data_IF_271083756919
#
_entry.id   IF_271083756919
#
_cell.length_a   1.000
_cell.length_b   1.000
_cell.length_c   1.000
_cell.angle_alpha   90.00
_cell.angle_beta   90.00
_cell.angle_gamma   90.00
#
_symmetry.space_group_name_H-M   'P 1'
#
loop_
_entity.id
_entity.type
_entity.pdbx_description
1 polymer ?
#
# COMPACT_ATOMS: atom_id res chain seq x y z
N UNK A 1 31.72 -40.09 12.15
CA UNK A 1 30.83 -38.70 13.24
C UNK A 1 30.90 -37.53 12.43
N UNK A 2 30.33 -36.50 12.63
CA UNK A 2 29.83 -35.36 12.60
C UNK A 2 30.05 -34.93 10.52
N UNK A 3 28.95 -34.57 9.95
CA UNK A 3 28.49 -34.41 9.16
C UNK A 3 27.91 -32.71 9.55
N UNK A 4 28.93 -32.42 8.80
CA UNK A 4 28.32 -30.42 9.46
C UNK A 4 27.35 -29.88 8.96
N UNK A 5 26.31 -29.44 9.65
CA UNK A 5 25.20 -28.99 8.28
C UNK A 5 25.87 -27.70 7.90
N UNK A 6 25.79 -27.20 6.50
CA UNK A 6 26.08 -25.95 6.31
C UNK A 6 25.21 -24.69 6.81
N UNK A 7 25.86 -23.81 7.66
CA UNK A 7 24.31 -22.82 8.16
C UNK A 7 23.97 -22.22 6.84
N UNK A 8 22.29 -21.72 6.75
CA UNK A 8 22.09 -21.16 5.86
C UNK A 8 22.36 -19.48 6.08
N UNK A 9 23.32 -18.92 5.63
CA UNK A 9 23.41 -17.37 5.49
C UNK A 9 23.67 -16.60 4.52
N UNK A 10 24.04 -16.95 4.03
CA UNK A 10 24.13 -16.41 2.51
C UNK A 10 23.40 -17.10 1.21
N UNK A 11 22.19 -17.27 1.11
CA UNK A 11 21.71 -16.56 -0.24
C UNK A 11 21.00 -15.02 -0.42
N UNK A 12 22.32 -14.70 -0.47
CA UNK A 12 21.68 -13.07 -1.31
C UNK A 12 21.72 -13.17 -2.74
N UNK A 13 20.24 -13.90 -3.23
CA UNK A 13 19.69 -14.04 -4.32
C UNK A 13 18.89 -12.51 -4.58
N UNK A 14 19.93 -12.21 -5.24
CA UNK A 14 19.55 -10.92 -5.90
C UNK A 14 18.23 -11.14 -6.65
N UNK A 15 17.07 -11.24 -6.74
CA UNK A 15 15.95 -10.93 -7.56
C UNK A 15 15.71 -9.51 -7.40
N UNK A 16 17.06 -8.29 -8.59
CA UNK A 16 16.04 -7.66 -9.39
C UNK A 16 15.02 -7.36 -9.06
N UNK A 17 15.61 -6.27 -9.16
CA UNK A 17 13.93 -4.91 -9.17
C UNK A 17 12.79 -5.30 -8.62
N UNK A 18 12.22 -4.61 -7.74
CA UNK A 18 10.63 -5.02 -6.89
C UNK A 18 9.62 -4.77 -8.30
N UNK A 19 9.71 -5.43 -9.53
CA UNK A 19 8.85 -5.26 -10.65
C UNK A 19 7.64 -6.05 -10.32
N UNK A 20 6.07 -5.35 -10.25
CA UNK A 20 5.32 -5.60 -9.80
C UNK A 20 4.93 -7.43 -10.83
N UNK A 21 5.45 -6.48 -11.94
CA UNK A 21 4.98 -7.83 -13.11
C UNK A 21 6.13 -8.98 -13.17
N UNK A 22 6.84 -9.11 -12.44
CA UNK A 22 7.57 -11.03 -11.96
C UNK A 22 6.60 -11.37 -11.06
N UNK A 23 6.34 -10.77 -10.18
CA UNK A 23 5.05 -11.67 -8.74
C UNK A 23 4.21 -12.28 -9.63
N UNK A 24 3.50 -10.99 -10.81
CA UNK A 24 2.30 -12.08 -11.75
C UNK A 24 2.88 -13.01 -12.10
N UNK A 25 3.83 -13.02 -13.27
CA UNK A 25 4.52 -13.87 -14.02
C UNK A 25 4.47 -15.16 -12.78
N UNK A 26 5.55 -15.31 -11.94
CA UNK A 26 5.78 -15.77 -10.86
C UNK A 26 4.65 -16.58 -10.35
N UNK A 27 3.77 -16.14 -10.00
CA UNK A 27 2.33 -16.11 -9.05
C UNK A 27 1.39 -17.03 -10.34
N UNK A 28 1.26 -16.96 -11.76
CA UNK A 28 0.85 -17.61 -12.72
C UNK A 28 1.75 -18.65 -12.90
N UNK A 29 2.95 -18.85 -13.23
CA UNK A 29 3.60 -20.15 -13.22
C UNK A 29 3.74 -21.07 -12.19
N UNK A 30 3.65 -20.47 -10.85
CA UNK A 30 3.85 -21.48 -9.78
C UNK A 30 2.09 -21.90 -9.43
N UNK A 31 0.72 -21.49 -9.74
CA UNK A 31 -0.23 -22.08 -9.77
C UNK A 31 -0.78 -23.12 -11.11
N UNK A 32 0.40 -23.10 -12.11
CA UNK A 32 0.41 -24.27 -12.74
C UNK A 32 1.05 -24.77 -12.69
N UNK A 33 2.26 -25.25 -11.80
CA UNK A 33 3.20 -26.03 -11.64
C UNK A 33 2.77 -26.29 -9.98
N UNK A 34 2.15 -27.28 -9.05
CA UNK A 34 1.81 -28.09 -7.84
C UNK A 34 3.01 -28.10 -6.94
N UNK A 35 3.77 -26.97 -6.74
CA UNK A 35 4.65 -27.13 -6.03
C UNK A 35 4.06 -26.34 -4.97
N UNK A 36 4.48 -27.13 -3.48
CA UNK A 36 3.68 -26.57 -2.34
C UNK A 36 4.64 -25.85 -1.54
N UNK A 37 5.32 -24.43 -2.18
CA UNK A 37 6.29 -23.57 -1.48
C UNK A 37 5.17 -22.88 -1.11
N UNK A 38 4.33 -23.53 0.08
CA UNK A 38 4.11 -22.45 1.61
C UNK A 38 4.88 -21.87 2.21
N UNK A 39 6.07 -21.07 1.59
CA UNK A 39 6.67 -20.54 2.07
C UNK A 39 6.15 -18.90 2.52
N UNK A 40 5.70 -19.24 3.99
CA UNK A 40 5.26 -18.33 5.15
C UNK A 40 6.17 -17.01 4.83
N UNK A 41 7.22 -17.23 4.86
CA UNK A 41 8.10 -15.90 4.12
C UNK A 41 7.80 -14.98 3.11
N UNK A 42 7.68 -15.91 2.02
CA UNK A 42 7.32 -14.77 1.08
C UNK A 42 5.93 -14.43 0.90
N UNK A 43 5.43 -14.96 1.85
CA UNK A 43 3.99 -14.39 2.43
C UNK A 43 4.16 -13.04 3.04
N UNK A 44 4.95 -13.30 3.71
CA UNK A 44 5.24 -12.21 5.35
C UNK A 44 5.98 -10.81 4.18
N UNK A 45 6.47 -11.07 3.10
CA UNK A 45 7.96 -10.05 2.29
C UNK A 45 6.70 -9.41 1.41
N UNK A 46 5.77 -10.31 0.89
CA UNK A 46 4.37 -9.62 0.13
C UNK A 46 3.83 -9.01 0.59
N UNK A 47 3.53 -9.25 2.00
CA UNK A 47 2.56 -8.39 2.73
C UNK A 47 3.42 -7.07 3.24
N UNK A 48 4.49 -7.11 3.51
CA UNK A 48 5.85 -5.96 4.12
C UNK A 48 5.77 -5.03 2.24
N UNK A 49 5.36 -5.76 1.53
CA UNK A 49 5.91 -4.75 -0.29
C UNK A 49 4.31 -3.64 -0.73
N UNK A 50 3.31 -4.99 -0.55
CA UNK A 50 2.27 -4.35 -0.76
C UNK A 50 1.80 -3.73 0.43
N UNK A 51 1.98 -2.19 0.39
CA UNK A 51 1.13 -1.17 1.35
C UNK A 51 -0.43 -1.05 1.53
N UNK A 52 -0.78 -1.55 2.17
CA UNK A 52 -2.54 -1.93 2.08
C UNK A 52 -2.87 -0.71 2.71
N UNK A 53 -3.49 0.16 1.27
CA UNK A 53 -3.97 1.46 1.82
C UNK A 53 -4.95 1.75 3.43
N UNK A 54 -4.11 2.46 3.95
CA UNK A 54 -4.62 2.56 5.52
C UNK A 54 -6.58 3.07 5.18
N UNK A 55 -6.58 4.16 4.36
CA UNK A 55 -7.51 4.91 3.83
C UNK A 55 -9.09 4.17 4.08
N UNK A 56 -10.06 5.06 4.17
CA UNK A 56 -11.44 4.54 3.92
C UNK A 56 -11.31 5.05 2.48
N UNK A 57 -12.77 4.65 1.63
CA UNK A 57 -12.89 5.17 0.38
C UNK A 57 -13.37 6.64 0.08
N UNK A 58 -13.82 6.91 1.54
CA UNK A 58 -14.00 8.29 1.76
C UNK A 58 -13.37 9.48 1.97
N UNK A 59 -12.01 8.78 2.39
CA UNK A 59 -10.99 10.13 3.18
C UNK A 59 -9.98 9.99 1.83
N UNK A 60 -10.09 8.71 1.18
CA UNK A 60 -9.22 8.60 0.37
C UNK A 60 -9.92 9.97 -1.02
N UNK A 61 -11.14 9.33 -1.19
CA UNK A 61 -11.89 10.86 -2.49
C UNK A 61 -11.77 11.73 -1.70
N UNK A 62 -12.08 12.07 -0.47
CA UNK A 62 -11.78 13.69 -0.31
C UNK A 62 -10.37 14.19 -0.67
N UNK A 63 -9.29 13.24 0.00
CA UNK A 63 -7.83 13.56 -0.63
C UNK A 63 -7.47 13.84 -2.32
N UNK A 64 -8.21 12.91 -2.83
CA UNK A 64 -8.05 13.11 -4.55
C UNK A 64 -8.69 14.44 -4.78
N UNK A 65 -9.98 14.54 -4.26
CA UNK A 65 -10.67 16.34 -4.52
C UNK A 65 -9.52 17.34 -4.01
N UNK A 66 -8.83 17.21 -3.11
CA UNK A 66 -7.85 18.18 -2.16
C UNK A 66 -6.40 18.49 -3.61
N UNK A 67 -6.27 16.95 -4.09
CA UNK A 67 -5.01 16.83 -4.85
C UNK A 67 -5.35 17.67 -6.20
N UNK A 68 -6.32 17.63 -6.84
CA UNK A 68 -6.82 18.57 -7.23
C UNK A 68 -7.23 19.87 -7.63
N UNK A 69 -6.99 20.49 -6.37
CA UNK A 69 -6.91 21.39 -5.74
C UNK A 69 -8.50 22.29 -5.73
N UNK A 70 -9.73 21.33 -5.54
CA UNK A 70 -11.20 21.09 -4.96
C UNK A 70 -11.27 22.15 -3.68
N UNK A 71 -12.59 23.09 -3.67
CA UNK A 71 -12.14 23.85 -2.40
C UNK A 71 -13.46 22.84 -1.52
N UNK A 72 -13.30 22.78 -0.28
CA UNK A 72 -14.10 22.30 0.83
C UNK A 72 -15.50 22.21 0.27
N UNK A 73 -16.19 23.31 -0.22
CA UNK A 73 -17.48 23.31 -0.09
C UNK A 73 -18.06 22.67 -1.75
N UNK A 74 -17.48 22.87 -2.57
CA UNK A 74 -17.27 22.28 -3.87
C UNK A 74 -17.44 19.88 -3.10
N UNK A 75 -16.12 20.02 -2.62
CA UNK A 75 -15.58 18.35 -1.62
C UNK A 75 -17.49 18.09 -1.16
N UNK A 76 -17.88 18.83 -0.15
CA UNK A 76 -18.94 18.96 0.34
C UNK A 76 -19.98 18.21 -0.43
N UNK A 77 -20.48 19.51 -1.38
CA UNK A 77 -21.27 19.14 -2.34
C UNK A 77 -21.61 18.04 -3.60
N UNK A 78 -20.10 17.25 -3.60
CA UNK A 78 -19.98 16.32 -4.55
C UNK A 78 -20.17 14.74 -3.89
N UNK A 79 -19.95 14.67 -2.80
CA UNK A 79 -19.94 13.85 -1.35
C UNK A 79 -20.73 13.01 -1.02
N UNK A 80 -21.44 14.61 -1.07
CA UNK A 80 -23.34 15.14 -0.43
C UNK A 80 -23.14 14.64 0.86
N UNK A 81 -22.08 15.45 1.26
CA UNK A 81 -22.22 15.73 2.99
C UNK A 81 -21.71 16.82 3.47
N UNK A 82 -21.71 17.74 5.18
CA UNK A 82 -21.56 18.22 5.27
C UNK A 82 -20.04 19.22 5.01
N UNK A 83 -19.26 20.40 4.97
CA UNK A 83 -17.89 20.37 5.19
C UNK A 83 -16.98 20.40 6.12
N UNK A 84 -18.08 19.82 7.65
CA UNK A 84 -17.46 19.46 8.57
C UNK A 84 -17.00 17.97 8.63
N UNK A 85 -18.38 17.55 8.13
CA UNK A 85 -17.52 16.21 7.52
C UNK A 85 -16.30 16.18 6.94
N UNK A 86 -16.23 17.02 5.60
CA UNK A 86 -14.88 16.42 5.16
C UNK A 86 -13.76 16.82 5.68
N UNK A 87 -13.71 17.34 6.40
CA UNK A 87 -12.31 18.07 7.30
C UNK A 87 -12.29 17.15 8.25
N UNK A 88 -13.39 16.67 8.57
CA UNK A 88 -13.35 14.94 9.54
C UNK A 88 -12.45 14.11 8.34
N UNK A 89 -13.16 13.76 7.75
CA UNK A 89 -12.28 12.36 6.57
C UNK A 89 -10.69 12.87 6.50
N UNK A 90 -10.14 14.23 6.20
CA UNK A 90 -9.11 14.82 6.14
C UNK A 90 -8.23 14.87 8.02
N UNK A 91 -9.19 15.19 8.86
CA UNK A 91 -8.24 14.54 10.26
C UNK A 91 -8.07 13.20 10.41
N UNK A 92 -9.08 12.19 10.11
CA UNK A 92 -9.07 10.50 9.97
C UNK A 92 -7.65 10.50 8.98
N UNK A 93 -7.75 10.87 8.01
CA UNK A 93 -7.22 10.44 7.01
C UNK A 93 -5.11 10.34 7.22
N UNK A 94 -5.48 12.00 8.24
CA UNK A 94 -4.04 12.34 8.72
C UNK A 94 -3.69 11.50 10.20
N UNK A 95 -4.42 10.95 10.70
CA UNK A 95 -4.01 10.18 12.04
C UNK A 95 -3.55 9.00 11.31
N UNK A 96 -4.77 8.19 10.41
CA UNK A 96 -4.14 7.06 10.19
C UNK A 96 -3.04 6.90 8.99
N UNK A 97 -2.41 8.12 8.19
CA UNK A 97 -1.12 7.70 8.09
C UNK A 97 0.00 8.51 8.92
N UNK A 98 -0.51 8.74 10.20
CA UNK A 98 0.55 9.49 11.35
C UNK A 98 1.29 10.48 10.70
N UNK A 99 0.53 11.51 9.57
CA UNK A 99 0.75 12.63 9.01
C UNK A 99 0.35 14.35 9.94
N UNK A 100 0.75 14.81 9.89
CA UNK A 100 0.52 16.16 10.73
C UNK A 100 -0.22 17.44 9.70
N UNK A 101 -0.45 17.69 8.45
CA UNK A 101 -0.73 17.91 7.29
C UNK A 101 -1.47 17.28 6.13
N UNK A 102 -3.01 18.12 6.00
CA UNK A 102 -3.23 18.05 4.69
C UNK A 102 -2.66 17.74 3.17
N UNK A 103 -1.49 18.43 3.32
CA UNK A 103 -0.29 18.42 2.33
C UNK A 103 0.41 17.26 2.74
N UNK A 104 1.10 16.69 3.64
CA UNK A 104 1.94 15.80 3.95
C UNK A 104 0.97 14.17 3.63
N UNK A 105 -0.78 14.30 4.12
CA UNK A 105 -1.71 13.39 3.44
C UNK A 105 -1.46 13.06 2.36
N UNK A 106 -1.74 14.23 0.78
CA UNK A 106 -1.99 14.24 -0.39
C UNK A 106 -0.31 13.44 -1.02
N UNK A 107 0.71 13.96 -0.93
CA UNK A 107 2.02 13.63 -0.39
C UNK A 107 2.49 12.22 -0.92
N UNK A 108 2.18 11.84 0.74
CA UNK A 108 1.66 10.39 1.01
C UNK A 108 1.01 9.38 0.23
N UNK A 109 -0.19 9.90 -0.57
CA UNK A 109 -1.44 8.87 -1.38
C UNK A 109 -0.28 9.01 -2.44
N UNK A 110 -0.04 10.24 -2.92
CA UNK A 110 0.19 10.26 -4.73
C UNK A 110 1.79 9.43 -4.36
N UNK A 111 2.56 9.27 -3.86
CA UNK A 111 3.71 8.43 -3.51
C UNK A 111 3.70 7.28 -3.16
N UNK A 112 2.42 6.53 -2.96
CA UNK A 112 2.20 5.49 -2.71
C UNK A 112 0.93 4.96 -3.42
N UNK A 113 0.56 5.84 -4.34
CA UNK A 113 -0.06 4.85 -5.77
C UNK A 113 -1.53 4.97 -5.38
N UNK A 114 -1.78 5.66 -4.61
CA UNK A 114 -3.37 5.84 -4.14
C UNK A 114 -4.19 6.40 -4.42
N UNK A 115 -3.97 7.60 -5.51
CA UNK A 115 -4.75 8.95 -5.88
C UNK A 115 -3.69 9.50 -7.13
#
# INVERSE_FOLDING_TARGET
>A
MYNRALEPKDYTLGIVDNDPLVLELLTHYFVASHAPLHNESLTRWYQQSAQVNPLSPRELQALDYYSQGKTTLFIAHKMNVGESSVKTFVKRACKKLNVRSRTEAIVSCVRNNWI
#
